data_IF_951997339425
#
_entry.id   IF_951997339425
#
_cell.length_a   1.000
_cell.length_b   1.000
_cell.length_c   1.000
_cell.angle_alpha   90.00
_cell.angle_beta   90.00
_cell.angle_gamma   90.00
#
_symmetry.space_group_name_H-M   'P 1'
#
loop_
_entity.id
_entity.type
_entity.pdbx_description
1 polymer ?
#
# COMPACT_ATOMS: atom_id res chain seq x y z
N UNK A 1 -12.95 12.89 -14.20
CA UNK A 1 -11.24 13.24 -13.68
C UNK A 1 -11.08 11.75 -13.01
N UNK A 2 -9.32 12.55 -13.43
CA UNK A 2 -8.54 10.98 -12.80
C UNK A 2 -8.11 11.71 -11.11
N UNK A 3 -8.11 10.13 -10.18
CA UNK A 3 -7.73 9.60 -9.70
C UNK A 3 -6.64 9.00 -9.39
N UNK A 4 -5.27 9.66 -8.84
CA UNK A 4 -4.13 9.13 -8.77
C UNK A 4 -3.67 9.22 -7.42
N UNK A 5 -3.29 7.73 -7.45
CA UNK A 5 -2.70 7.07 -6.03
C UNK A 5 -1.70 5.91 -6.50
N UNK A 6 -1.05 5.94 -5.07
CA UNK A 6 0.04 4.88 -4.52
C UNK A 6 -0.18 4.11 -3.63
N UNK A 7 -0.12 2.87 -4.74
CA UNK A 7 -0.12 1.79 -3.91
C UNK A 7 1.28 1.02 -3.11
N UNK A 8 0.89 0.46 -2.21
CA UNK A 8 1.97 0.04 -1.35
C UNK A 8 1.58 -1.85 -1.08
N UNK A 9 2.08 -2.55 -0.95
CA UNK A 9 1.92 -3.58 -0.10
C UNK A 9 2.07 -4.14 0.82
N UNK A 10 1.78 -4.58 2.20
CA UNK A 10 1.65 -4.68 3.41
C UNK A 10 2.94 -5.97 3.34
N UNK A 11 4.11 -6.40 3.75
CA UNK A 11 4.61 -7.38 3.87
C UNK A 11 5.07 -8.64 5.20
N UNK A 12 3.88 -7.91 5.96
CA UNK A 12 3.77 -8.53 7.29
C UNK A 12 2.45 -8.73 7.28
N UNK A 13 1.65 -9.32 8.20
CA UNK A 13 0.42 -9.43 8.38
C UNK A 13 -0.36 -8.33 9.01
N UNK A 14 -1.35 -8.09 8.30
CA UNK A 14 -2.13 -6.91 8.29
C UNK A 14 -2.62 -6.94 9.66
N UNK A 15 -2.42 -5.89 10.06
CA UNK A 15 -2.21 -4.99 11.11
C UNK A 15 -3.67 -4.18 11.55
N UNK A 16 -3.44 -4.36 12.87
CA UNK A 16 -4.02 -3.65 13.35
C UNK A 16 -4.32 -2.28 12.65
N UNK A 17 -5.08 -1.40 13.61
CA UNK A 17 -5.39 -0.28 13.10
C UNK A 17 -4.09 0.54 13.78
N UNK A 18 -3.56 1.42 12.81
CA UNK A 18 -2.08 2.26 13.22
C UNK A 18 -0.92 1.63 12.73
N UNK A 19 -0.88 0.52 12.02
CA UNK A 19 0.62 -0.05 11.34
C UNK A 19 0.93 0.17 10.07
N UNK A 20 -0.14 1.49 9.69
CA UNK A 20 0.06 2.18 8.46
C UNK A 20 0.18 3.90 8.41
N UNK A 21 1.00 4.51 7.78
CA UNK A 21 0.65 5.59 7.93
C UNK A 21 -0.68 6.13 7.58
N UNK A 22 -0.93 6.84 8.20
CA UNK A 22 -2.66 7.44 8.25
C UNK A 22 -3.04 8.82 6.86
N UNK A 23 -1.73 9.71 7.38
CA UNK A 23 -1.82 10.48 6.08
C UNK A 23 -1.90 10.39 5.10
N UNK A 24 -3.02 10.94 4.42
CA UNK A 24 -3.08 10.98 2.77
C UNK A 24 -4.20 9.35 2.18
N UNK A 25 -3.91 8.35 3.31
CA UNK A 25 -4.52 7.16 3.33
C UNK A 25 -6.18 7.29 2.49
N UNK A 26 -6.04 6.52 0.77
CA UNK A 26 -7.53 6.81 0.61
C UNK A 26 -8.29 5.30 0.85
N UNK A 27 -7.69 4.06 0.63
CA UNK A 27 -8.14 2.65 1.12
C UNK A 27 -7.08 2.07 1.40
N UNK A 28 -7.37 1.05 2.62
CA UNK A 28 -6.48 -0.40 2.66
C UNK A 28 -7.28 -1.59 2.65
N UNK A 29 -6.55 -2.73 1.84
CA UNK A 29 -7.23 -3.70 2.28
C UNK A 29 -6.37 -4.88 2.39
N UNK A 30 -6.96 -5.99 3.05
CA UNK A 30 -5.95 -6.97 3.84
C UNK A 30 -7.00 -8.28 3.39
N UNK A 31 -6.33 -8.83 2.58
CA UNK A 31 -6.15 -10.81 2.20
C UNK A 31 -6.56 -11.35 3.20
N UNK A 32 -6.79 -12.48 3.03
CA UNK A 32 -6.99 -13.46 3.74
C UNK A 32 -6.30 -14.32 4.27
N UNK A 33 -5.38 -14.69 2.83
CA UNK A 33 -3.94 -15.13 3.31
C UNK A 33 -3.22 -14.61 2.39
N UNK A 34 -1.70 -14.88 2.66
CA UNK A 34 -0.32 -14.36 2.03
C UNK A 34 -0.65 -14.59 0.50
N UNK A 35 -0.75 -13.73 -0.04
CA UNK A 35 -0.26 -13.34 -1.49
C UNK A 35 1.05 -13.10 -2.25
N UNK A 36 1.68 -13.62 -3.36
CA UNK A 36 2.68 -13.46 -4.03
C UNK A 36 2.40 -12.51 -5.49
N UNK A 37 2.48 -11.11 -5.05
CA UNK A 37 2.67 -10.19 -5.59
C UNK A 37 3.85 -9.31 -6.57
N UNK A 38 4.40 -9.38 -7.80
CA UNK A 38 5.44 -9.36 -7.63
C UNK A 38 6.80 -9.98 -7.26
N UNK A 39 6.18 -10.96 -7.32
CA UNK A 39 7.52 -11.87 -6.50
C UNK A 39 8.07 -11.35 -4.81
N UNK A 40 6.81 -10.53 -4.31
CA UNK A 40 6.93 -10.34 -2.50
C UNK A 40 5.52 -10.82 -2.12
N UNK A 41 5.94 -11.21 -0.75
CA UNK A 41 4.65 -11.77 -0.16
C UNK A 41 4.06 -10.22 0.85
N UNK A 42 2.66 -10.75 -0.21
CA UNK A 42 1.87 -9.57 0.80
C UNK A 42 0.79 -10.05 1.12
N UNK A 43 -0.04 -9.66 2.22
CA UNK A 43 -0.88 -9.88 3.02
C UNK A 43 -2.41 -8.70 3.50
N UNK A 44 -1.44 -7.53 2.16
CA UNK A 44 -2.68 -6.46 2.00
C UNK A 44 -2.17 -5.51 1.35
N UNK A 45 -2.61 -4.60 1.19
CA UNK A 45 -1.76 -3.17 0.48
C UNK A 45 -2.66 -1.79 1.03
N UNK A 46 -2.66 -0.76 0.92
CA UNK A 46 -2.60 0.48 1.40
C UNK A 46 -2.74 1.10 0.23
N UNK A 47 -3.42 2.09 -0.29
CA UNK A 47 -3.31 3.03 -1.45
C UNK A 47 -3.33 4.53 -0.98
N UNK A 48 -2.20 5.67 -1.38
CA UNK A 48 -2.57 6.94 -0.59
C UNK A 48 -2.28 7.53 -1.69
N UNK A 49 -3.06 9.31 -1.76
CA UNK A 49 -2.85 10.23 -2.46
C UNK A 49 -1.54 10.86 -2.63
N UNK A 50 -0.84 10.51 -1.81
CA UNK A 50 0.80 11.15 -2.03
C UNK A 50 1.62 9.83 -2.14
N UNK A 51 3.03 9.84 -2.40
CA UNK A 51 4.27 9.35 -2.89
C UNK A 51 4.56 8.98 -1.37
N UNK A 52 4.72 7.70 -0.33
CA UNK A 52 4.99 7.51 0.57
C UNK A 52 6.72 7.88 0.75
N UNK A 53 7.44 8.13 1.34
CA UNK A 53 8.76 8.40 2.18
C UNK A 53 9.66 7.32 1.96
N UNK A 54 11.01 7.51 1.84
CA UNK A 54 12.01 6.10 1.98
C UNK A 54 11.38 5.34 3.26
N UNK A 55 11.78 6.44 4.28
CA UNK A 55 11.64 5.78 5.71
C UNK A 55 9.92 5.79 6.18
N UNK A 56 9.32 6.15 5.90
CA UNK A 56 7.88 5.43 5.83
C UNK A 56 8.00 3.53 5.34
N UNK A 57 8.29 3.69 4.02
CA UNK A 57 8.39 2.47 3.42
C UNK A 57 8.88 1.50 4.10
N UNK A 58 10.27 1.95 4.61
CA UNK A 58 10.63 1.05 5.64
C UNK A 58 10.30 0.87 6.94
N UNK A 59 10.32 1.71 7.48
CA UNK A 59 9.34 1.57 9.22
C UNK A 59 8.25 0.61 8.94
N UNK A 60 7.77 0.78 7.90
CA UNK A 60 6.24 -0.04 8.12
C UNK A 60 6.21 -1.11 7.31
N UNK A 61 7.42 -1.26 6.74
CA UNK A 61 7.67 -2.54 6.06
C UNK A 61 6.82 -2.89 4.67
N UNK A 62 6.76 -1.87 3.89
CA UNK A 62 5.75 -1.43 2.93
C UNK A 62 6.39 -2.23 1.49
N UNK A 63 6.08 -2.41 0.60
CA UNK A 63 7.04 -2.71 -1.12
C UNK A 63 6.04 -1.49 -1.86
N UNK A 64 6.36 -0.89 -1.97
CA UNK A 64 5.90 -0.50 -3.55
C UNK A 64 5.08 -0.79 -4.59
N UNK A 65 4.19 -0.44 -5.43
CA UNK A 65 3.83 -1.35 -6.65
C UNK A 65 4.48 -1.07 -7.56
N UNK A 66 4.88 -1.60 -8.37
CA UNK A 66 5.89 -1.51 -9.87
C UNK A 66 4.83 -0.39 -10.74
N UNK A 67 3.84 -0.03 -10.94
CA UNK A 67 3.30 0.38 -11.52
C UNK A 67 2.75 1.72 -10.59
N UNK A 68 3.11 2.15 -9.67
CA UNK A 68 2.79 3.35 -9.00
C UNK A 68 3.02 4.56 -10.12
N UNK A 69 3.03 5.55 -10.13
CA UNK A 69 1.00 6.14 -9.80
C UNK A 69 0.30 4.94 -10.33
N UNK A 70 -0.68 4.89 -10.18
CA UNK A 70 -2.30 4.05 -10.65
C UNK A 70 -2.53 5.28 -10.67
N UNK A 71 -3.91 5.40 -11.96
CA UNK A 71 -4.52 5.94 -12.46
C UNK A 71 -5.78 5.59 -12.33
N UNK A 72 -6.88 6.13 -12.08
CA UNK A 72 -8.58 5.88 -11.98
C UNK A 72 -9.18 6.71 -12.97
N UNK A 73 -10.13 6.61 -13.41
CA UNK A 73 -10.79 7.15 -14.34
C UNK A 73 -12.38 6.95 -13.79
N UNK A 74 -12.92 8.24 -14.11
CA UNK A 74 -13.91 8.41 -12.94
C UNK A 74 -15.05 8.75 -14.26
#
# INVERSE_FOLDING_TARGET
MKTTVYRYYCRFRPPMPGAIPRQGLVRAYSYDYKQCIGGVGAWGFAEYDRELTAEEIYQYELSPSHNNPLEYSE
#
